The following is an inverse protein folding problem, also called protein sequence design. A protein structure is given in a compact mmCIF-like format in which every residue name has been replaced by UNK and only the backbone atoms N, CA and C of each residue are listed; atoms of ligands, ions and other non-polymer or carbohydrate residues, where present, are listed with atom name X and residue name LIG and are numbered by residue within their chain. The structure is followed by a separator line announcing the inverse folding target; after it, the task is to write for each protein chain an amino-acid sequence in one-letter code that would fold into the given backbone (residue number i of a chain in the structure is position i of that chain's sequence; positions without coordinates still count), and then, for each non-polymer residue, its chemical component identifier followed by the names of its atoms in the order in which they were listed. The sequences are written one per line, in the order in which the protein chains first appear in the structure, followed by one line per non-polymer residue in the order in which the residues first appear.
data_IF_802425973263
#
_entry.id   IF_802425973263
#
_cell.length_a   1.000
_cell.length_b   1.000
_cell.length_c   1.000
_cell.angle_alpha   90.00
_cell.angle_beta   90.00
_cell.angle_gamma   90.00
#
_symmetry.space_group_name_H-M   'P 1'
#
loop_
_entity.id
_entity.type
_entity.pdbx_description
1 polymer ?
#
# COMPACT_ATOMS: atom_id res chain seq x y z
N UNK A 1 -22.60 2.20 -5.42
CA UNK A 1 -22.13 1.70 -7.04
C UNK A 1 -20.91 1.17 -5.51
N UNK A 2 -21.21 -0.43 -5.86
CA UNK A 2 -20.51 -1.11 -5.28
C UNK A 2 -20.48 -2.51 -6.42
N UNK A 3 -19.18 -3.81 -6.15
CA UNK A 3 -19.31 -4.89 -6.88
C UNK A 3 -20.53 -5.72 -6.93
N UNK A 4 -21.01 -5.92 -8.02
CA UNK A 4 -21.95 -7.28 -8.00
C UNK A 4 -21.96 -8.03 -8.54
N UNK A 5 -22.64 -9.34 -8.08
CA UNK A 5 -22.53 -10.71 -8.55
C UNK A 5 -22.36 -10.93 -10.01
N UNK A 6 -22.00 -11.63 -10.90
CA UNK A 6 -22.13 -11.68 -12.22
C UNK A 6 -21.36 -10.61 -12.78
N UNK A 7 -21.10 -9.62 -12.36
CA UNK A 7 -20.49 -8.25 -13.42
C UNK A 7 -19.17 -8.34 -13.27
N UNK A 8 -18.69 -8.30 -14.46
CA UNK A 8 -17.07 -8.56 -15.24
C UNK A 8 -16.10 -6.95 -14.98
N UNK A 9 -14.75 -7.08 -14.54
CA UNK A 9 -14.49 -6.07 -14.20
C UNK A 9 -12.69 -6.14 -14.31
N UNK A 10 -12.31 -4.85 -14.39
CA UNK A 10 -10.39 -5.18 -14.38
C UNK A 10 -10.08 -4.43 -13.04
N UNK A 11 -8.92 -5.54 -12.87
CA UNK A 11 -8.46 -4.84 -11.41
C UNK A 11 -6.66 -4.40 -12.73
N UNK A 12 -6.35 -3.19 -12.08
CA UNK A 12 -5.12 -2.79 -11.92
C UNK A 12 -3.78 -2.59 -11.14
N UNK A 13 -2.95 -3.35 -11.06
CA UNK A 13 -1.85 -2.79 -9.73
C UNK A 13 -1.74 -1.62 -9.16
N UNK A 14 -1.83 -1.19 -8.65
CA UNK A 14 -1.47 0.12 -8.25
C UNK A 14 -0.44 1.06 -8.62
N UNK A 15 1.26 0.57 -8.62
CA UNK A 15 2.24 0.59 -9.06
C UNK A 15 2.64 0.02 -10.85
N UNK A 16 2.24 -0.84 -11.27
CA UNK A 16 1.85 -1.01 -12.64
C UNK A 16 0.81 -1.61 -13.43
N UNK A 17 0.06 -0.79 -14.36
CA UNK A 17 -0.95 -0.96 -14.77
C UNK A 17 -1.03 -2.01 -16.22
N UNK A 18 -0.02 -2.19 -16.59
CA UNK A 18 0.41 -3.58 -17.55
C UNK A 18 0.24 -4.65 -16.60
N UNK A 19 0.59 -4.81 -15.45
CA UNK A 19 -0.20 -5.94 -14.63
C UNK A 19 -1.60 -5.54 -13.74
N UNK A 20 -2.33 -5.87 -15.23
CA UNK A 20 -3.43 -6.05 -14.57
C UNK A 20 -4.16 -7.49 -15.18
N UNK A 21 -5.31 -7.54 -14.60
CA UNK A 21 -6.42 -8.70 -14.88
C UNK A 21 -7.98 -8.59 -14.68
N UNK A 22 -8.46 -9.42 -15.38
CA UNK A 22 -9.92 -9.38 -15.49
C UNK A 22 -10.92 -10.58 -14.87
N UNK A 23 -11.72 -10.24 -14.21
CA UNK A 23 -12.53 -11.27 -13.33
C UNK A 23 -14.07 -10.64 -13.77
N UNK A 24 -14.57 -12.31 -13.42
CA UNK A 24 -16.26 -11.79 -12.77
C UNK A 24 -16.55 -12.59 -11.77
N UNK A 25 -17.28 -11.37 -10.90
CA UNK A 25 -17.91 -11.74 -9.82
C UNK A 25 -18.83 -13.08 -9.23
N UNK A 26 -18.11 -13.71 -8.70
CA UNK A 26 -19.08 -14.73 -8.18
C UNK A 26 -19.77 -14.76 -6.81
N UNK A 27 -19.31 -14.06 -5.97
CA UNK A 27 -20.03 -13.64 -4.91
C UNK A 27 -19.19 -12.57 -3.78
N UNK A 28 -19.64 -12.01 -3.25
CA UNK A 28 -19.22 -10.58 -2.81
C UNK A 28 -20.16 -10.24 -1.72
N UNK A 29 -19.32 -9.80 -0.35
CA UNK A 29 -19.70 -9.07 1.16
C UNK A 29 -19.19 -7.72 0.63
N UNK A 30 -19.44 -7.26 2.44
CA UNK A 30 -18.97 -5.52 2.68
C UNK A 30 -17.31 -5.75 2.26
N UNK A 31 -17.04 -6.89 2.60
CA UNK A 31 -14.89 -6.48 2.67
C UNK A 31 -14.53 -7.81 1.82
N UNK A 32 -14.81 -8.99 1.31
CA UNK A 32 -14.58 -9.79 0.42
C UNK A 32 -15.42 -10.18 -0.62
N UNK A 33 -14.80 -10.86 -1.91
CA UNK A 33 -15.52 -11.63 -3.18
C UNK A 33 -14.89 -12.43 -3.47
N UNK A 34 -15.36 -13.81 -3.98
CA UNK A 34 -14.89 -14.40 -5.10
C UNK A 34 -15.30 -14.00 -6.29
N UNK A 35 -13.70 -14.58 -7.24
CA UNK A 35 -14.27 -13.98 -8.48
C UNK A 35 -13.28 -15.08 -9.61
N UNK A 36 -14.32 -15.55 -10.65
CA UNK A 36 -13.40 -16.11 -11.57
C UNK A 36 -12.53 -15.08 -12.42
N UNK A 37 -11.33 -15.50 -12.54
CA UNK A 37 -10.29 -14.81 -13.60
C UNK A 37 -10.86 -15.16 -14.79
N UNK A 38 -10.71 -14.00 -15.73
CA UNK A 38 -11.37 -14.22 -17.15
C UNK A 38 -10.10 -14.31 -17.88
N UNK A 39 -9.03 -13.60 -17.13
CA UNK A 39 -7.86 -12.64 -18.57
C UNK A 39 -7.08 -12.26 -17.22
N UNK A 40 -5.25 -12.65 -17.17
CA UNK A 40 -4.62 -11.91 -16.55
C UNK A 40 -3.59 -12.91 -15.10
N UNK A 41 -4.35 -14.10 -15.05
CA UNK A 41 -3.82 -14.86 -14.27
C UNK A 41 -2.40 -14.73 -13.59
N UNK A 42 -1.58 -14.83 -14.28
CA UNK A 42 -0.21 -14.91 -14.00
C UNK A 42 0.43 -13.67 -13.86
N UNK A 43 -0.62 -12.39 -13.27
CA UNK A 43 -0.34 -11.27 -13.03
C UNK A 43 -1.06 -10.30 -11.73
N UNK A 44 -1.40 -11.74 -10.89
CA UNK A 44 -1.93 -11.62 -9.79
C UNK A 44 -0.71 -12.34 -8.92
N UNK A 45 -0.48 -10.99 -8.19
CA UNK A 45 0.66 -11.04 -6.95
C UNK A 45 -0.42 -11.04 -5.93
N UNK A 46 -0.27 -12.11 -4.65
CA UNK A 46 -1.18 -12.33 -3.71
C UNK A 46 -0.75 -11.42 -2.59
N UNK A 47 -2.13 -10.30 -2.00
CA UNK A 47 -1.25 -9.74 -0.92
C UNK A 47 -1.19 -8.41 -1.42
N UNK A 48 -0.84 -7.87 -2.72
CA UNK A 48 -1.09 -7.07 -3.76
C UNK A 48 -2.30 -5.74 -3.83
N UNK A 49 -2.16 -4.74 -3.49
CA UNK A 49 -3.11 -3.97 -4.04
C UNK A 49 -3.40 -3.59 -5.68
N UNK A 50 -4.90 -3.49 -6.17
CA UNK A 50 -4.93 -3.64 -7.00
C UNK A 50 -6.63 -2.38 -7.14
N UNK A 51 -6.11 -1.73 -7.85
CA UNK A 51 -7.87 -0.84 -8.16
C UNK A 51 -8.32 -1.47 -9.25
N UNK A 52 -9.38 -1.07 -8.88
CA UNK A 52 -11.13 -1.62 -9.63
C UNK A 52 -11.89 -0.06 -9.90
N UNK A 53 -12.12 0.06 -11.35
CA UNK A 53 -13.10 0.77 -11.42
C UNK A 53 -14.09 0.55 -11.54
N UNK A 54 -15.51 1.50 -11.13
CA UNK A 54 -16.74 1.32 -11.25
C UNK A 54 -16.95 2.40 -11.58
N UNK A 55 -18.52 2.21 -12.01
CA UNK A 55 -18.74 2.95 -13.14
C UNK A 55 -20.46 2.74 -13.14
N UNK A 56 -21.50 3.48 -13.17
CA UNK A 56 -22.54 3.88 -12.74
C UNK A 56 -23.33 4.10 -14.69
N UNK A 57 -25.01 3.89 -14.60
CA UNK A 57 -25.31 3.62 -15.98
C UNK A 57 -25.31 5.44 -16.24
N UNK A 58 -25.05 6.49 -15.10
CA UNK A 58 -24.62 8.34 -15.60
C UNK A 58 -23.45 8.41 -15.72
N UNK A 59 -22.25 7.30 -16.54
CA UNK A 59 -21.29 7.68 -16.13
C UNK A 59 -20.23 7.73 -14.72
N UNK A 60 -20.98 8.41 -13.45
CA UNK A 60 -20.11 8.53 -12.76
C UNK A 60 -18.91 7.44 -12.22
N UNK A 61 -17.96 7.79 -11.70
CA UNK A 61 -16.82 6.70 -11.58
C UNK A 61 -16.27 6.03 -9.80
N UNK A 62 -16.57 5.20 -9.55
CA UNK A 62 -15.67 5.09 -8.34
C UNK A 62 -14.55 4.34 -8.44
N UNK A 63 -13.67 4.21 -7.69
CA UNK A 63 -12.38 3.31 -7.38
C UNK A 63 -12.42 2.04 -5.66
N UNK A 64 -12.07 1.57 -6.08
CA UNK A 64 -12.40 0.54 -5.22
C UNK A 64 -10.50 -0.27 -5.60
N UNK A 65 -10.27 -0.48 -3.91
CA UNK A 65 -9.00 -0.91 -3.34
C UNK A 65 -9.08 -2.30 -2.94
N UNK A 66 -8.55 -3.11 -3.71
CA UNK A 66 -8.57 -4.26 -3.34
C UNK A 66 -6.97 -5.60 -3.16
N UNK A 67 -7.33 -6.61 -2.75
CA UNK A 67 -6.17 -7.52 -2.83
C UNK A 67 -6.35 -8.67 -2.90
N UNK A 68 -6.41 -9.72 -3.45
CA UNK A 68 -5.96 -11.17 -3.91
C UNK A 68 -5.17 -11.60 -2.49
N UNK A 69 -5.85 -12.65 -1.90
CA UNK A 69 -5.23 -13.37 -0.68
C UNK A 69 -5.51 -14.81 -0.74
N UNK A 70 -5.93 -15.40 -1.96
CA UNK A 70 -6.13 -16.86 -2.39
C UNK A 70 -6.31 -17.06 -3.72
N UNK A 71 -5.57 -17.54 -4.57
CA UNK A 71 -5.63 -17.79 -5.99
C UNK A 71 -5.17 -19.38 -6.06
N UNK A 72 -6.65 -20.06 -6.66
CA UNK A 72 -6.81 -21.48 -7.61
C UNK A 72 -6.77 -21.46 -9.20
N UNK A 73 -5.21 -21.34 -9.70
CA UNK A 73 -4.49 -21.45 -10.78
C UNK A 73 -5.54 -22.61 -11.57
N UNK A 74 -5.79 -23.78 -11.14
CA UNK A 74 -6.83 -24.76 -11.85
C UNK A 74 -8.16 -24.43 -12.27
N UNK A 75 -8.64 -23.91 -10.79
CA UNK A 75 -10.34 -23.29 -11.39
C UNK A 75 -10.31 -22.00 -12.00
N UNK A 76 -9.56 -21.34 -12.24
CA UNK A 76 -9.15 -19.92 -12.45
C UNK A 76 -9.97 -18.82 -11.23
N UNK A 77 -9.71 -19.72 -10.43
CA UNK A 77 -10.95 -18.06 -9.31
C UNK A 77 -9.80 -18.07 -8.09
N UNK A 78 -10.38 -16.86 -7.52
CA UNK A 78 -9.58 -15.68 -6.75
C UNK A 78 -10.35 -15.67 -5.61
N UNK A 79 -9.78 -15.11 -4.38
CA UNK A 79 -10.88 -14.55 -3.39
C UNK A 79 -9.84 -13.04 -3.22
N UNK A 80 -10.86 -12.09 -2.91
CA UNK A 80 -10.02 -10.92 -2.70
C UNK A 80 -10.69 -10.07 -1.53
N UNK A 81 -9.87 -9.13 -0.80
CA UNK A 81 -9.90 -8.28 0.42
C UNK A 81 -10.47 -7.01 -0.39
N UNK A 82 -11.49 -6.30 0.00
CA UNK A 82 -11.93 -5.14 -0.01
C UNK A 82 -11.34 -3.92 0.72
N UNK A 83 -10.29 -3.09 0.88
CA UNK A 83 -9.56 -2.44 0.89
C UNK A 83 -10.40 -1.05 1.70
N UNK A 84 -11.13 -0.60 0.82
CA UNK A 84 -11.74 0.30 0.62
C UNK A 84 -12.05 1.30 -0.72
N UNK A 85 -12.82 2.23 -0.58
CA UNK A 85 -13.16 3.36 -2.04
C UNK A 85 -12.09 4.20 -1.83
N UNK A 86 -11.19 3.94 -3.16
CA UNK A 86 -10.31 5.19 -3.33
C UNK A 86 -10.42 6.93 -2.99
N UNK A 87 -11.65 6.86 -2.71
CA UNK A 87 -12.47 8.50 -2.75
C UNK A 87 -11.91 9.19 -1.51
N UNK A 88 -11.23 8.41 -0.31
CA UNK A 88 -10.52 8.92 0.80
C UNK A 88 -9.14 9.54 0.58
N UNK A 89 -8.48 9.03 0.08
CA UNK A 89 -6.88 8.99 0.22
C UNK A 89 -5.85 9.43 -1.02
N UNK A 90 -6.80 10.50 -2.12
CA UNK A 90 -6.19 11.21 -3.33
C UNK A 90 -6.81 10.52 -4.95
N UNK A 91 -6.64 11.39 -5.71
CA UNK A 91 -7.36 10.84 -7.23
C UNK A 91 -5.71 10.68 -7.83
N UNK A 92 -4.90 10.61 -7.67
CA UNK A 92 -3.76 10.10 -8.19
C UNK A 92 -2.27 9.29 -6.80
N UNK A 93 -1.52 8.48 -7.65
CA UNK A 93 -0.35 7.94 -7.01
C UNK A 93 0.62 9.09 -6.65
N UNK A 94 1.13 9.74 -5.69
CA UNK A 94 2.29 10.63 -5.81
C UNK A 94 3.59 10.04 -5.41
N UNK A 95 4.62 10.79 -6.11
CA UNK A 95 6.08 10.06 -6.03
C UNK A 95 6.42 11.10 -5.14
N UNK A 96 7.44 11.11 -4.13
CA UNK A 96 8.41 12.06 -3.68
C UNK A 96 9.28 12.03 -4.29
N UNK A 97 10.00 13.17 -5.37
CA UNK A 97 11.55 12.96 -5.59
C UNK A 97 12.05 14.19 -5.75
N UNK A 98 11.64 14.69 -4.09
CA UNK A 98 12.76 16.29 -3.88
C UNK A 98 14.59 15.80 -4.04
N UNK A 99 14.76 14.84 -3.08
CA UNK A 99 15.78 14.29 -3.14
C UNK A 99 16.80 14.19 -4.40
N UNK A 100 16.17 14.18 -5.95
CA UNK A 100 17.11 14.40 -6.94
C UNK A 100 17.48 15.47 -7.76
N UNK A 101 16.93 16.44 -6.88
CA UNK A 101 17.01 18.25 -7.09
C UNK A 101 16.51 18.31 -8.80
N UNK A 102 15.27 17.38 -9.13
CA UNK A 102 15.03 17.66 -10.57
C UNK A 102 14.49 19.11 -10.63
N UNK A 103 15.38 19.73 -11.76
CA UNK A 103 15.28 21.35 -11.71
C UNK A 103 13.66 21.70 -12.93
N UNK A 104 12.65 22.14 -12.37
CA UNK A 104 11.63 22.71 -13.15
C UNK A 104 11.66 24.65 -12.84
N UNK A 105 11.59 25.00 -14.71
CA UNK A 105 12.02 26.60 -14.04
C UNK A 105 10.57 27.15 -15.47
N UNK A 106 10.04 27.91 -14.57
CA UNK A 106 8.85 28.78 -15.56
C UNK A 106 9.46 30.45 -16.15
N UNK A 107 8.44 30.74 -16.84
CA UNK A 107 9.40 32.01 -17.03
C UNK A 107 9.33 33.15 -15.24
N UNK A 108 8.49 32.74 -14.33
CA UNK A 108 7.97 33.28 -13.33
C UNK A 108 9.01 32.69 -11.87
N UNK A 109 9.14 31.90 -12.27
CA UNK A 109 9.65 30.96 -10.77
C UNK A 109 11.29 30.07 -11.99
N UNK A 110 11.72 29.43 -10.17
CA UNK A 110 12.87 28.55 -10.37
C UNK A 110 12.37 27.58 -9.26
N UNK A 111 12.07 26.47 -9.48
CA UNK A 111 12.34 25.35 -8.43
C UNK A 111 12.78 23.91 -8.94
N UNK A 112 12.27 22.77 -7.83
CA UNK A 112 12.41 21.26 -8.24
C UNK A 112 11.08 20.55 -7.74
N UNK A 113 10.98 19.32 -8.18
CA UNK A 113 9.99 18.55 -7.99
C UNK A 113 10.67 18.32 -7.01
N UNK A 114 9.26 18.33 -6.10
CA UNK A 114 9.21 18.16 -4.57
C UNK A 114 8.40 16.59 -4.86
N UNK A 115 7.38 16.75 -5.32
CA UNK A 115 6.23 14.92 -5.89
C UNK A 115 5.75 15.40 -6.97
N UNK A 116 5.71 13.92 -7.58
CA UNK A 116 4.64 14.09 -9.42
C UNK A 116 4.03 12.93 -8.91
N UNK A 117 2.88 12.93 -9.79
CA UNK A 117 2.12 12.10 -10.15
C UNK A 117 1.62 12.18 -12.04
N UNK A 118 0.90 11.61 -12.08
CA UNK A 118 0.31 11.17 -13.81
C UNK A 118 -0.22 12.15 -14.00
N UNK A 119 -1.38 12.99 -12.72
CA UNK A 119 -1.88 13.90 -12.87
C UNK A 119 -1.63 15.18 -12.31
N UNK A 120 -0.12 15.31 -11.88
CA UNK A 120 0.49 16.77 -11.79
C UNK A 120 1.80 16.49 -10.53
N UNK A 121 2.01 17.62 -10.55
CA UNK A 121 3.46 18.15 -9.63
C UNK A 121 3.24 19.16 -8.41
N UNK A 122 4.17 18.74 -7.46
CA UNK A 122 4.37 19.81 -6.35
C UNK A 122 5.71 20.31 -6.64
N UNK A 123 5.93 21.71 -7.04
CA UNK A 123 7.41 22.27 -6.94
C UNK A 123 7.31 23.02 -5.51
N UNK A 124 8.67 22.81 -5.10
CA UNK A 124 9.72 23.48 -4.69
C UNK A 124 10.22 24.51 -4.96
N UNK A 125 9.58 26.03 -4.67
CA UNK A 125 10.33 27.18 -4.88
C UNK A 125 11.80 26.91 -4.40
N UNK A 126 12.65 27.79 -5.29
CA UNK A 126 13.98 28.34 -5.25
C UNK A 126 13.92 29.78 -5.26
N UNK A 127 13.34 30.26 -6.51
CA UNK A 127 13.22 31.73 -6.12
C UNK A 127 11.80 32.00 -7.32
N UNK A 128 11.54 33.05 -6.70
CA UNK A 128 9.98 33.43 -7.50
C UNK A 128 10.51 34.88 -7.89
N UNK A 129 10.27 34.68 -9.13
CA UNK A 129 10.81 36.09 -10.58
C UNK A 129 9.25 36.86 -10.55
N UNK A 130 8.72 36.39 -10.87
CA UNK A 130 6.84 36.94 -10.95
C UNK A 130 5.76 36.79 -10.21
N UNK A 131 4.99 37.33 -10.30
CA UNK A 131 3.16 36.73 -9.67
C UNK A 131 3.08 35.26 -10.45
N UNK A 132 2.47 34.38 -9.99
CA UNK A 132 1.73 33.06 -10.36
C UNK A 132 0.34 33.18 -10.00
N UNK A 133 -0.45 32.95 -10.38
CA UNK A 133 -2.07 32.91 -10.51
C UNK A 133 -2.43 31.65 -9.91
N UNK A 134 -3.68 31.04 -9.16
CA UNK A 134 -4.00 29.75 -9.26
C UNK A 134 -4.91 29.81 -10.28
N UNK A 135 -5.32 28.77 -10.93
CA UNK A 135 -6.07 28.67 -12.35
C UNK A 135 -5.60 29.01 -13.70
N UNK A 136 -4.69 29.88 -13.23
CA UNK A 136 -3.66 30.12 -14.60
C UNK A 136 -2.66 29.54 -15.45
N UNK A 137 -2.88 28.61 -16.71
CA UNK A 137 -1.87 27.62 -17.26
C UNK A 137 -1.06 28.45 -17.92
N UNK A 138 0.36 27.62 -16.99
CA UNK A 138 1.84 28.56 -17.14
C UNK A 138 2.83 27.11 -18.18
N UNK A 139 3.77 27.95 -19.07
CA UNK A 139 4.37 26.91 -19.59
C UNK A 139 5.72 26.58 -18.71
N UNK A 140 5.98 25.32 -18.40
CA UNK A 140 7.24 24.77 -17.86
C UNK A 140 8.52 24.39 -18.67
N UNK A 141 9.85 24.15 -18.20
CA UNK A 141 10.71 23.76 -18.94
C UNK A 141 11.08 22.89 -17.39
N UNK A 142 11.23 21.33 -17.40
CA UNK A 142 11.58 20.59 -16.91
C UNK A 142 13.10 20.10 -17.53
N UNK A 143 14.07 19.80 -16.89
CA UNK A 143 15.23 18.97 -16.85
C UNK A 143 15.79 17.89 -16.05
N UNK A 144 16.13 16.31 -16.68
CA UNK A 144 16.04 15.62 -16.51
C UNK A 144 17.42 14.88 -17.26
N UNK A 145 18.29 14.23 -16.96
CA UNK A 145 19.71 13.49 -17.66
C UNK A 145 20.07 14.40 -18.73
N UNK A 146 20.12 15.58 -18.69
CA UNK A 146 20.62 16.88 -20.13
C UNK A 146 19.71 16.90 -21.00
N UNK A 147 18.45 16.30 -20.80
CA UNK A 147 17.07 16.44 -21.57
C UNK A 147 16.32 17.33 -20.72
N UNK A 148 15.42 18.43 -21.94
CA UNK A 148 14.78 19.15 -22.16
C UNK A 148 13.14 18.94 -22.32
N UNK A 149 12.24 18.79 -21.28
CA UNK A 149 10.84 18.42 -21.16
C UNK A 149 10.10 19.84 -21.27
N UNK A 150 9.04 20.19 -22.11
CA UNK A 150 8.56 21.13 -22.33
C UNK A 150 7.11 21.11 -22.19
N UNK A 151 6.17 20.98 -21.11
CA UNK A 151 4.81 21.21 -20.52
C UNK A 151 4.01 22.31 -20.21
N UNK A 152 2.74 22.53 -20.00
CA UNK A 152 2.34 23.77 -19.36
C UNK A 152 1.19 22.63 -18.02
N UNK A 153 0.99 23.33 -17.09
CA UNK A 153 0.72 23.22 -16.01
C UNK A 153 -0.01 23.87 -15.60
N UNK A 154 -1.09 24.05 -15.10
CA UNK A 154 -1.90 24.80 -14.46
C UNK A 154 -1.65 24.88 -12.59
N UNK A 155 -1.62 25.80 -12.27
CA UNK A 155 -1.73 26.00 -10.34
C UNK A 155 -2.76 26.07 -9.92
N UNK A 156 -3.05 24.77 -9.15
CA UNK A 156 -4.01 24.40 -8.15
C UNK A 156 -4.14 25.39 -6.92
N UNK A 157 -2.58 25.57 -6.29
CA UNK A 157 -2.34 26.27 -5.07
C UNK A 157 -1.01 26.66 -5.29
N UNK A 158 -0.61 27.85 -4.73
CA UNK A 158 0.21 28.56 -5.02
C UNK A 158 0.53 28.89 -3.17
N UNK A 159 1.60 28.12 -2.52
CA UNK A 159 2.09 28.56 -1.42
C UNK A 159 3.40 29.82 -1.54
N UNK A 160 3.87 30.18 -0.02
CA UNK A 160 4.78 30.93 0.08
C UNK A 160 6.19 30.45 -1.06
N UNK A 161 6.18 29.30 -0.68
CA UNK A 161 7.65 28.54 -0.92
C UNK A 161 7.24 27.10 -1.99
N UNK A 162 5.78 26.62 -2.20
CA UNK A 162 5.59 26.23 -3.25
C UNK A 162 4.47 26.15 -4.35
N UNK A 163 4.42 25.57 -5.32
CA UNK A 163 3.58 25.42 -6.29
C UNK A 163 2.84 24.28 -6.59
N UNK A 164 1.57 23.96 -6.32
CA UNK A 164 0.77 22.13 -6.63
C UNK A 164 0.18 22.92 -7.96
N UNK A 165 0.47 21.86 -8.63
CA UNK A 165 -0.32 22.17 -10.47
C UNK A 165 -0.56 20.76 -10.63
N UNK A 166 -1.37 21.11 -11.56
CA UNK A 166 -2.21 19.86 -12.59
C UNK A 166 -0.99 19.69 -13.62
N UNK A 167 -0.75 18.69 -14.58
CA UNK A 167 -0.41 19.01 -15.95
C UNK A 167 -1.60 18.90 -17.10
N UNK A 168 -1.32 19.69 -18.39
CA UNK A 168 -2.52 20.03 -18.92
C UNK A 168 -2.02 19.41 -20.24
N UNK A 169 -0.81 19.96 -20.96
CA UNK A 169 -0.11 19.27 -22.30
C UNK A 169 1.38 19.69 -22.16
N UNK A 170 1.79 19.19 -23.53
CA UNK A 170 1.31 17.83 -24.68
C UNK A 170 1.37 16.91 -23.48
N UNK A 171 0.49 15.79 -24.14
CA UNK A 171 0.53 14.33 -22.85
C UNK A 171 2.02 13.41 -22.94
N UNK A 172 2.53 13.79 -24.46
CA UNK A 172 3.74 12.69 -24.43
C UNK A 172 4.73 13.39 -23.87
N UNK A 173 5.03 14.39 -23.72
CA UNK A 173 6.64 15.51 -23.07
C UNK A 173 6.13 14.87 -21.46
N UNK A 174 4.78 15.46 -20.99
CA UNK A 174 3.85 15.00 -19.74
C UNK A 174 4.73 13.73 -18.97
N UNK A 175 3.97 12.64 -19.87
CA UNK A 175 4.77 11.05 -19.78
C UNK A 175 5.89 10.48 -19.80
N UNK A 176 6.58 10.92 -20.86
CA UNK A 176 8.28 10.98 -20.93
C UNK A 176 8.94 11.59 -19.78
N UNK A 177 8.50 12.92 -19.14
CA UNK A 177 9.24 13.70 -18.12
C UNK A 177 8.63 12.40 -16.80
N UNK A 178 7.57 12.11 -16.54
CA UNK A 178 7.04 11.60 -15.61
C UNK A 178 7.85 10.31 -15.52
N UNK A 179 7.89 9.33 -16.98
CA UNK A 179 8.29 7.87 -16.73
C UNK A 179 9.74 8.62 -16.43
N UNK A 180 10.78 9.83 -16.76
CA UNK A 180 11.94 9.61 -16.47
C UNK A 180 12.43 10.04 -14.98
N UNK A 181 11.38 10.79 -14.45
CA UNK A 181 11.26 10.68 -13.08
C UNK A 181 11.36 9.78 -11.70
N UNK A 182 10.60 8.27 -12.42
CA UNK A 182 10.46 7.44 -12.07
C UNK A 182 11.62 6.36 -12.44
N UNK A 183 12.10 6.51 -13.45
CA UNK A 183 13.87 5.74 -13.99
C UNK A 183 14.85 6.31 -12.81
N UNK A 184 15.08 7.29 -12.09
CA UNK A 184 15.74 7.96 -11.33
C UNK A 184 15.46 7.44 -9.85
N UNK A 185 14.31 7.27 -9.88
CA UNK A 185 13.66 6.35 -8.54
C UNK A 185 14.00 4.67 -8.38
N UNK A 186 14.59 4.10 -10.00
CA UNK A 186 14.67 2.67 -10.52
C UNK A 186 16.40 2.60 -10.48
N UNK A 187 16.97 3.81 -11.13
CA UNK A 187 18.68 3.80 -10.65
C UNK A 187 19.26 3.79 -9.14
N UNK A 188 18.12 4.06 -8.31
CA UNK A 188 18.63 3.93 -6.81
C UNK A 188 18.45 2.73 -6.24
N UNK A 189 17.59 2.05 -6.54
CA UNK A 189 17.12 0.41 -6.20
C UNK A 189 18.25 0.38 -5.43
N UNK A 190 19.23 0.57 -4.52
CA UNK A 190 19.96 0.26 -3.44
C UNK A 190 18.46 0.96 -2.19
N UNK A 191 17.65 -0.52 -1.73
CA UNK A 191 16.49 -0.17 -1.40
C UNK A 191 16.39 0.74 -0.11
N UNK A 192 16.04 1.96 -0.19
CA UNK A 192 15.29 3.21 0.54
C UNK A 192 14.55 2.74 1.38
N UNK A 193 14.74 1.97 2.43
CA UNK A 193 13.54 1.48 3.67
C UNK A 193 12.52 2.72 4.02
N UNK A 194 11.54 2.19 3.37
CA UNK A 194 10.32 1.93 4.27
C UNK A 194 10.36 0.86 5.25
N UNK A 195 11.03 1.01 6.66
CA UNK A 195 11.47 -0.28 7.64
C UNK A 195 10.36 -1.41 7.54
N UNK A 196 8.83 -1.01 7.06
CA UNK A 196 7.86 -1.89 7.19
C UNK A 196 7.25 -1.81 5.77
N UNK A 197 7.56 -3.16 5.30
CA UNK A 197 6.96 -3.94 3.90
C UNK A 197 5.30 -3.81 3.91
N UNK A 198 5.14 -3.91 5.09
CA UNK A 198 3.62 -4.33 5.44
C UNK A 198 2.65 -3.39 6.63
N UNK A 199 1.49 -3.02 6.42
CA UNK A 199 0.98 -2.74 7.64
C UNK A 199 0.54 -3.22 8.64
N UNK A 200 0.99 -2.79 10.08
CA UNK A 200 0.72 -3.09 11.63
C UNK A 200 -0.76 -3.08 11.67
N UNK A 201 -1.40 -4.24 12.03
CA UNK A 201 -2.45 -3.90 13.23
C UNK A 201 -2.48 -3.54 14.45
N UNK A 202 -2.54 -2.81 14.98
CA UNK A 202 -2.41 -2.50 16.99
C UNK A 202 -3.62 -3.74 17.20
N UNK A 203 -3.66 -4.71 17.92
CA UNK A 203 -3.99 -5.47 18.72
C UNK A 203 -4.33 -5.65 20.22
N UNK A 204 -3.50 -5.05 20.98
CA UNK A 204 -3.40 -5.27 22.45
C UNK A 204 -4.83 -5.31 22.92
N UNK A 205 -5.85 -4.84 22.43
CA UNK A 205 -7.33 -4.78 22.93
C UNK A 205 -7.89 -6.06 22.98
N UNK A 206 -7.65 -6.85 21.88
CA UNK A 206 -8.33 -7.81 21.66
C UNK A 206 -7.79 -8.74 22.79
N UNK A 207 -6.71 -9.12 23.82
CA UNK A 207 -5.95 -9.90 24.99
C UNK A 207 -5.91 -11.28 24.13
N UNK A 208 -5.38 -11.00 22.80
CA UNK A 208 -4.53 -12.54 22.39
C UNK A 208 -3.19 -12.63 22.97
N UNK A 209 -3.41 -13.92 24.10
CA UNK A 209 -2.53 -14.38 24.97
C UNK A 209 -1.49 -15.60 23.55
N UNK A 210 -0.20 -14.84 23.65
CA UNK A 210 1.15 -15.78 23.43
C UNK A 210 2.11 -16.31 23.70
N UNK A 211 1.97 -17.55 23.97
CA UNK A 211 3.17 -18.35 24.60
C UNK A 211 4.06 -18.75 23.35
N UNK A 212 5.24 -18.17 23.84
CA UNK A 212 6.83 -18.67 23.16
C UNK A 212 7.77 -19.38 23.99
N UNK A 213 8.40 -19.78 23.49
CA UNK A 213 9.95 -20.71 24.03
C UNK A 213 10.60 -19.63 25.32
N UNK A 214 10.24 -17.53 24.56
CA UNK A 214 10.93 -16.92 25.53
C UNK A 214 10.08 -15.78 27.02
N UNK A 215 8.41 -16.92 26.62
CA UNK A 215 7.82 -16.34 27.81
C UNK A 215 6.28 -16.36 27.30
N UNK A 216 5.27 -16.01 27.96
CA UNK A 216 4.41 -16.10 27.06
C UNK A 216 4.03 -13.85 27.91
N UNK A 217 2.84 -13.62 26.40
CA UNK A 217 2.92 -12.07 26.78
C UNK A 217 1.34 -12.12 26.26
N UNK A 218 1.01 -10.84 25.40
CA UNK A 218 0.38 -10.22 24.95
C UNK A 218 0.19 -9.70 23.70
N UNK A 219 -0.39 -10.29 22.50
CA UNK A 219 0.41 -9.91 21.12
C UNK A 219 -0.03 -8.34 21.07
N UNK A 220 0.67 -7.37 20.94
CA UNK A 220 0.75 -6.36 20.70
C UNK A 220 0.45 -5.88 19.37
N UNK A 221 0.85 -5.93 18.46
CA UNK A 221 0.58 -5.32 16.74
C UNK A 221 1.18 -7.14 15.83
N UNK A 222 -0.17 -7.07 14.86
CA UNK A 222 0.63 -8.12 13.91
C UNK A 222 0.41 -7.38 12.27
N UNK A 223 1.42 -8.20 11.60
CA UNK A 223 0.95 -7.85 9.68
C UNK A 223 1.72 -8.82 9.37
N UNK A 224 1.55 -9.50 7.96
CA UNK A 224 1.52 -9.86 7.20
C UNK A 224 3.47 -10.18 7.39
N UNK A 225 4.54 -9.76 7.97
CA UNK A 225 5.74 -9.55 8.32
C UNK A 225 6.28 -10.40 9.70
N UNK A 226 5.27 -10.24 10.53
CA UNK A 226 5.46 -11.11 11.77
C UNK A 226 4.83 -10.35 13.16
N UNK A 227 4.93 -10.64 13.96
CA UNK A 227 4.24 -10.42 15.40
C UNK A 227 4.64 -9.24 15.69
N UNK A 228 4.47 -8.42 17.27
CA UNK A 228 5.44 -8.24 18.15
C UNK A 228 4.40 -8.51 19.58
N UNK A 229 5.21 -9.09 20.43
CA UNK A 229 4.54 -9.66 21.67
C UNK A 229 5.10 -8.73 23.26
N UNK A 230 4.15 -8.87 23.93
CA UNK A 230 4.20 -7.75 24.67
C UNK A 230 5.11 -8.91 26.24
N UNK A 231 5.81 -9.19 26.79
CA UNK A 231 6.05 -10.51 27.74
C UNK A 231 5.55 -9.81 28.63
N UNK A 232 4.25 -10.86 29.61
CA UNK A 232 4.31 -10.57 30.86
C UNK A 232 5.30 -11.51 32.08
N UNK A 233 5.37 -12.69 31.45
CA UNK A 233 6.38 -13.62 32.07
C UNK A 233 7.45 -14.24 30.85
N UNK A 234 8.78 -14.42 31.67
CA UNK A 234 10.17 -15.17 30.76
C UNK A 234 10.18 -16.33 30.99
N UNK A 235 10.82 -16.53 30.17
CA UNK A 235 11.57 -18.18 30.72
C UNK A 235 12.81 -17.64 30.22
N UNK A 236 13.64 -18.22 31.17
CA UNK A 236 15.84 -18.69 30.49
C UNK A 236 15.39 -20.00 29.78
N UNK A 237 15.77 -18.99 28.08
CA UNK A 237 16.18 -20.43 27.29
C UNK A 237 17.46 -20.50 26.90
N UNK A 238 18.06 -21.56 26.03
CA UNK A 238 19.18 -21.69 25.33
C UNK A 238 18.97 -20.88 24.06
N UNK A 239 19.99 -19.49 23.91
CA UNK A 239 20.31 -18.56 22.63
C UNK A 239 20.12 -19.60 21.18
N UNK A 240 20.63 -21.02 21.52
CA UNK A 240 20.68 -21.90 20.17
C UNK A 240 19.59 -21.96 19.58
N UNK A 241 18.08 -22.32 20.63
CA UNK A 241 17.16 -22.58 20.08
C UNK A 241 16.45 -21.39 19.47
N UNK A 242 16.74 -20.25 19.64
CA UNK A 242 16.36 -19.12 19.03
C UNK A 242 16.64 -18.70 17.58
N UNK A 243 17.96 -19.63 17.37
CA UNK A 243 18.17 -18.94 15.90
C UNK A 243 17.49 -19.93 14.55
N UNK A 244 16.59 -20.91 15.06
CA UNK A 244 16.35 -21.91 14.04
C UNK A 244 14.15 -21.37 14.49
N UNK A 245 13.19 -21.68 13.63
CA UNK A 245 12.44 -21.67 13.54
C UNK A 245 10.95 -22.25 14.63
N UNK A 246 10.72 -21.99 15.47
CA UNK A 246 9.36 -22.79 16.59
C UNK A 246 8.45 -22.02 16.74
N UNK A 247 7.52 -22.94 17.18
CA UNK A 247 6.43 -22.93 17.31
C UNK A 247 6.04 -21.92 18.02
N UNK A 248 4.78 -20.70 17.98
CA UNK A 248 4.11 -20.07 18.74
C UNK A 248 2.30 -20.12 18.97
N UNK A 249 2.08 -20.30 20.57
CA UNK A 249 0.71 -20.15 20.11
C UNK A 249 0.61 -19.12 20.18
N UNK A 250 -1.04 -18.94 19.57
CA UNK A 250 -1.66 -17.64 20.11
C UNK A 250 -2.95 -18.02 19.81
N UNK A 251 -3.47 -17.71 21.85
CA UNK A 251 -4.79 -18.49 22.23
C UNK A 251 -5.74 -16.55 21.94
N UNK A 252 -6.73 -16.72 21.42
CA UNK A 252 -7.83 -15.78 21.38
C UNK A 252 -8.96 -15.99 22.74
N UNK A 253 -8.79 -15.54 23.84
CA UNK A 253 -9.76 -15.81 24.85
C UNK A 253 -11.61 -15.38 24.51
N UNK A 254 -11.58 -14.45 23.70
CA UNK A 254 -12.92 -13.89 23.13
C UNK A 254 -13.86 -14.77 22.50
N UNK A 255 -12.92 -15.53 21.54
CA UNK A 255 -13.35 -16.66 20.95
C UNK A 255 -13.33 -17.96 20.93
N UNK A 256 -12.34 -18.32 22.23
CA UNK A 256 -12.18 -19.78 22.67
C UNK A 256 -11.18 -20.51 21.47
N UNK A 257 -10.20 -19.39 20.71
CA UNK A 257 -9.82 -20.26 19.65
C UNK A 257 -8.64 -19.61 19.91
N UNK A 258 -7.40 -21.22 19.36
CA UNK A 258 -6.05 -21.16 19.29
C UNK A 258 -5.69 -21.47 18.21
N UNK A 259 -4.32 -20.81 17.85
CA UNK A 259 -3.85 -20.89 16.67
C UNK A 259 -2.14 -20.57 16.73
N UNK A 260 -1.64 -21.68 15.86
CA UNK A 260 0.00 -22.08 16.04
C UNK A 260 0.60 -21.53 14.73
N UNK A 261 1.63 -20.79 15.11
CA UNK A 261 2.39 -20.09 14.32
C UNK A 261 3.35 -20.66 14.02
N UNK A 262 4.47 -21.11 12.71
CA UNK A 262 5.73 -21.14 12.62
C UNK A 262 6.44 -19.85 13.01
N UNK A 263 7.33 -19.11 13.70
CA UNK A 263 7.92 -18.17 14.09
C UNK A 263 9.24 -18.01 14.29
N UNK A 264 10.16 -17.41 13.33
CA UNK A 264 11.60 -16.84 13.66
C UNK A 264 11.98 -15.59 14.91
N UNK A 265 12.36 -16.08 15.53
CA UNK A 265 13.07 -14.98 16.61
C UNK A 265 13.69 -13.67 15.87
N UNK A 266 13.45 -12.83 15.94
CA UNK A 266 14.18 -11.42 15.68
C UNK A 266 14.86 -10.54 16.22
N UNK A 267 14.34 -10.11 17.63
CA UNK A 267 14.63 -9.24 18.47
C UNK A 267 13.83 -9.16 19.54
N UNK A 268 14.49 -8.77 21.14
CA UNK A 268 14.13 -8.32 21.92
C UNK A 268 14.64 -6.73 22.01
N UNK A 269 13.28 -5.95 22.34
CA UNK A 269 13.25 -4.40 22.79
C UNK A 269 13.53 -4.15 23.95
N UNK A 270 13.24 -3.02 24.10
CA UNK A 270 12.69 -2.01 25.55
C UNK A 270 11.57 -3.15 26.47
N UNK A 271 10.98 -2.93 27.65
CA UNK A 271 10.07 -3.22 28.08
C UNK A 271 9.19 -4.61 27.92
N UNK A 272 10.14 -5.36 27.56
CA UNK A 272 10.18 -6.77 27.47
C UNK A 272 9.08 -7.31 26.22
N UNK A 273 9.54 -6.32 24.80
CA UNK A 273 8.89 -6.56 23.99
C UNK A 273 9.99 -7.55 23.06
N UNK A 274 9.41 -8.33 22.62
CA UNK A 274 9.68 -8.97 21.39
C UNK A 274 9.06 -9.19 19.99
N UNK A 275 9.90 -9.74 19.27
CA UNK A 275 9.49 -9.33 17.30
C UNK A 275 9.70 -10.95 16.79
N UNK A 276 8.85 -11.66 16.31
CA UNK A 276 8.63 -12.39 15.79
C UNK A 276 8.70 -12.45 14.54
N UNK A 277 9.17 -12.98 13.63
CA UNK A 277 8.82 -12.98 11.87
C UNK A 277 7.78 -14.52 11.84
N UNK A 278 6.62 -14.40 11.51
CA UNK A 278 5.93 -15.45 10.92
C UNK A 278 6.95 -16.33 9.76
N UNK A 279 7.03 -17.27 9.66
CA UNK A 279 8.30 -18.19 8.66
C UNK A 279 7.30 -18.49 7.83
N UNK A 280 5.99 -19.06 7.94
CA UNK A 280 5.01 -19.71 7.24
C UNK A 280 3.56 -19.26 7.52
N UNK A 281 2.87 -18.64 6.32
CA UNK A 281 1.76 -18.41 6.35
C UNK A 281 0.50 -19.78 5.70
N UNK A 282 0.76 -20.50 6.90
CA UNK A 282 -0.46 -21.60 6.43
C UNK A 282 -1.71 -21.03 6.92
N UNK A 283 -2.29 -22.25 6.64
CA UNK A 283 -3.85 -22.46 7.07
C UNK A 283 -4.09 -21.62 8.68
N UNK A 284 -3.38 -21.62 9.38
CA UNK A 284 -3.72 -21.26 11.36
C UNK A 284 -2.91 -19.78 11.26
N UNK A 285 -2.33 -19.60 10.43
CA UNK A 285 -1.62 -18.41 10.20
C UNK A 285 -2.48 -17.52 9.55
N UNK A 286 -3.24 -17.52 8.69
CA UNK A 286 -4.35 -16.90 7.75
C UNK A 286 -5.95 -16.78 8.24
N UNK A 287 -6.24 -17.62 9.55
CA UNK A 287 -7.23 -17.59 10.28
C UNK A 287 -6.87 -16.93 11.35
N UNK A 288 -5.58 -16.96 12.43
CA UNK A 288 -5.65 -15.75 13.43
C UNK A 288 -5.49 -14.86 12.30
N UNK A 289 -5.35 -14.36 11.47
CA UNK A 289 -4.94 -12.84 10.93
C UNK A 289 -6.58 -12.57 10.59
N UNK A 290 -7.72 -13.33 9.74
CA UNK A 290 -8.76 -13.23 9.66
C UNK A 290 -9.76 -12.96 10.77
N UNK A 291 -9.13 -13.45 12.04
CA UNK A 291 -10.21 -13.15 13.29
C UNK A 291 -9.49 -12.33 13.93
N UNK A 292 -8.31 -11.96 13.85
CA UNK A 292 -8.06 -10.22 14.25
C UNK A 292 -8.80 -8.96 13.25
N UNK A 293 -8.84 -9.48 11.82
CA UNK A 293 -9.79 -8.61 11.36
C UNK A 293 -10.81 -8.14 11.25
N UNK A 294 -11.47 -9.17 11.96
CA UNK A 294 -13.41 -9.50 12.22
C UNK A 294 -13.17 -8.65 13.70
N UNK A 295 -12.13 -8.47 14.35
CA UNK A 295 -12.45 -8.37 16.05
C UNK A 295 -12.41 -7.12 16.13
N UNK A 296 -11.07 -6.07 15.27
CA UNK A 296 -11.08 -4.72 14.77
C UNK A 296 -12.58 -4.13 14.11
N UNK A 297 -13.27 -4.38 12.90
CA UNK A 297 -14.64 -4.45 12.85
C UNK A 297 -15.29 -4.59 13.66
N UNK A 298 -15.87 -5.51 14.54
CA UNK A 298 -16.42 -5.42 14.92
C UNK A 298 -16.50 -4.37 16.68
N UNK A 299 -15.12 -4.15 17.07
CA UNK A 299 -15.08 -3.15 18.12
C UNK A 299 -14.72 -1.59 17.67
N UNK A 300 -15.14 -1.68 16.28
CA UNK A 300 -15.46 -0.14 15.70
C UNK A 300 -16.69 0.07 15.55
N UNK A 301 -17.78 -1.12 15.74
CA UNK A 301 -19.21 -0.85 15.81
C UNK A 301 -19.94 -0.83 17.21
N UNK A 302 -18.95 -0.49 18.22
CA UNK A 302 -19.54 -0.48 19.57
C UNK A 302 -18.86 1.41 20.01
#
# INVERSE_FOLDING_TARGET
MELKKGGIYIAYKSDNPFKNFKFQVLETDDFFFAAQILEGIGNIELWKPYTIRLTNDLGEQKFLEIAPYYLDDKGKTAKFLVIGNLLERRKFVRFNVESYKIPVEGNQFKGIVENISLGGLKIKLLSKEGEIEEGKPIFVKGKIDGNEYNFVITPVRVGKDFIAAKFEKPAKEISEFFYKCLKLLESENTPVTERRKFRRFYVEPLNIIVDTPLGIGILYDISLGGIKVKLKRTYKVDKEILKEPFAVSCFLPSKKEEYILDCKFLNRGKDNFIQLKITRWDEEALKLISRVLELIVENQKV
#
